data_IF_200712487111
#
_entry.id   IF_200712487111
#
_cell.length_a   1.000
_cell.length_b   1.000
_cell.length_c   1.000
_cell.angle_alpha   90.00
_cell.angle_beta   90.00
_cell.angle_gamma   90.00
#
_symmetry.space_group_name_H-M   'P 1'
#
loop_
_entity.id
_entity.type
_entity.pdbx_description
1 polymer ?
#
# COMPACT_ATOMS: atom_id res chain seq x y z
N UNK A 1 -29.55 8.12 25.30
CA UNK A 1 -29.00 6.97 24.85
C UNK A 1 -28.10 7.40 24.08
N UNK A 2 -27.50 7.35 24.28
CA UNK A 2 -26.13 7.84 23.35
C UNK A 2 -25.33 6.05 22.44
N UNK A 3 -26.03 5.87 21.26
CA UNK A 3 -25.40 4.82 20.18
C UNK A 3 -23.97 4.50 20.21
N UNK A 4 -23.63 3.43 20.83
CA UNK A 4 -21.89 3.34 21.33
C UNK A 4 -21.83 3.58 19.01
N UNK A 5 -20.70 3.90 19.09
CA UNK A 5 -19.91 4.07 17.94
C UNK A 5 -19.91 2.76 17.56
N UNK A 6 -20.58 2.78 15.95
CA UNK A 6 -20.63 1.32 15.18
C UNK A 6 -18.91 1.37 14.54
N UNK A 7 -18.07 0.45 15.56
CA UNK A 7 -16.83 0.23 14.93
C UNK A 7 -17.01 -0.10 13.73
N UNK A 8 -16.59 0.42 13.17
CA UNK A 8 -16.09 -0.10 11.31
C UNK A 8 -14.90 -0.90 11.34
N UNK A 9 -14.89 -2.41 10.91
CA UNK A 9 -13.83 -3.22 10.78
C UNK A 9 -13.35 -2.90 9.64
N UNK A 10 -12.14 -2.48 9.49
CA UNK A 10 -11.73 -2.66 8.18
C UNK A 10 -11.03 -4.21 8.16
N UNK A 11 -10.79 -4.42 6.59
CA UNK A 11 -9.65 -5.66 6.50
C UNK A 11 -8.92 -5.26 6.68
N UNK A 12 -8.00 -6.67 7.22
CA UNK A 12 -6.35 -6.95 7.30
C UNK A 12 -5.71 -6.84 6.31
N UNK A 13 -4.33 -5.75 5.81
CA UNK A 13 -3.51 -6.43 5.24
C UNK A 13 -2.58 -7.37 5.56
N UNK A 14 -2.28 -7.48 4.20
CA UNK A 14 -1.72 -9.36 4.47
C UNK A 14 -0.28 -9.14 3.40
N UNK A 15 0.72 -9.05 4.38
CA UNK A 15 1.91 -9.26 3.70
C UNK A 15 2.48 -10.88 2.56
N UNK A 16 2.51 -10.85 1.24
CA UNK A 16 3.04 -11.70 0.33
C UNK A 16 3.90 -12.58 1.26
N UNK A 17 3.59 -13.96 1.30
CA UNK A 17 4.70 -15.00 1.63
C UNK A 17 4.69 -15.67 0.43
N UNK A 18 6.23 -15.70 -0.19
CA UNK A 18 6.27 -16.28 -1.34
C UNK A 18 6.89 -17.74 -1.34
N UNK A 19 7.27 -18.26 0.30
CA UNK A 19 7.54 -19.32 0.51
C UNK A 19 5.87 -20.33 0.68
N UNK A 20 5.01 -19.61 1.34
CA UNK A 20 3.37 -20.49 0.90
C UNK A 20 2.94 -20.37 -0.13
N UNK A 21 3.58 -19.50 -0.66
CA UNK A 21 3.43 -19.38 -2.86
C UNK A 21 3.44 -20.42 -3.73
N UNK A 22 4.77 -21.08 -2.71
CA UNK A 22 5.57 -22.16 -3.34
C UNK A 22 7.04 -21.56 -4.12
N UNK A 23 6.77 -20.16 -4.15
CA UNK A 23 8.37 -19.31 -5.08
C UNK A 23 9.37 -19.81 -3.89
N UNK A 24 10.59 -20.01 -4.81
CA UNK A 24 12.02 -19.91 -4.18
C UNK A 24 12.80 -19.38 -4.41
N UNK A 25 13.04 -17.99 -3.47
CA UNK A 25 13.69 -17.25 -3.81
C UNK A 25 15.33 -17.25 -3.90
N UNK A 26 16.29 -17.37 -4.47
CA UNK A 26 17.43 -17.36 -4.87
C UNK A 26 17.96 -16.65 -5.17
N UNK A 27 19.10 -15.78 -4.56
CA UNK A 27 19.72 -14.19 -4.65
C UNK A 27 21.11 -14.45 -5.67
N UNK A 28 21.37 -15.97 -5.87
CA UNK A 28 22.41 -15.93 -6.58
C UNK A 28 22.37 -16.14 -7.88
N UNK A 29 21.03 -16.56 -8.33
CA UNK A 29 20.68 -16.60 -9.21
C UNK A 29 19.85 -15.31 -9.91
N UNK A 30 19.74 -13.97 -9.47
CA UNK A 30 18.53 -13.11 -9.58
C UNK A 30 18.63 -12.22 -11.13
N UNK A 31 20.21 -12.29 -11.20
CA UNK A 31 21.13 -11.55 -12.71
C UNK A 31 20.81 -12.73 -13.98
N UNK A 32 20.49 -13.89 -13.90
CA UNK A 32 20.22 -14.70 -14.88
C UNK A 32 19.05 -14.61 -15.63
N UNK A 33 19.24 -14.83 -17.26
CA UNK A 33 18.00 -14.06 -17.98
C UNK A 33 17.04 -15.57 -17.67
N UNK A 34 17.20 -16.42 -17.53
CA UNK A 34 16.50 -17.62 -17.24
C UNK A 34 15.55 -17.38 -15.43
N UNK A 35 15.96 -16.87 -14.57
CA UNK A 35 15.35 -16.41 -13.41
C UNK A 35 14.08 -14.83 -13.61
N UNK A 36 14.26 -14.80 -15.01
CA UNK A 36 13.17 -13.38 -14.68
C UNK A 36 11.85 -13.80 -14.56
N UNK A 37 11.71 -15.05 -15.04
CA UNK A 37 10.39 -15.50 -14.50
C UNK A 37 9.95 -15.52 -13.04
N UNK A 38 10.93 -15.79 -12.28
CA UNK A 38 10.78 -16.25 -10.83
C UNK A 38 10.68 -14.89 -9.99
N UNK A 39 11.04 -13.72 -10.89
CA UNK A 39 10.41 -12.71 -10.62
C UNK A 39 9.34 -11.73 -11.19
N UNK A 40 9.38 -11.78 -12.06
CA UNK A 40 7.82 -11.94 -12.19
C UNK A 40 6.92 -12.37 -11.57
N UNK A 41 7.05 -13.65 -11.65
CA UNK A 41 5.98 -14.59 -10.13
C UNK A 41 6.02 -13.78 -8.79
N UNK A 42 6.99 -13.65 -8.44
CA UNK A 42 6.84 -12.78 -7.05
C UNK A 42 6.09 -11.47 -7.01
N UNK A 43 6.75 -10.65 -8.38
CA UNK A 43 5.99 -9.60 -8.38
C UNK A 43 4.33 -9.23 -8.88
N UNK A 44 3.99 -10.46 -9.30
CA UNK A 44 2.71 -10.48 -9.89
C UNK A 44 2.28 -11.02 -8.19
N UNK A 45 2.65 -11.75 -7.52
CA UNK A 45 2.00 -12.31 -6.59
C UNK A 45 2.03 -11.04 -5.16
N UNK A 46 3.03 -10.46 -4.97
CA UNK A 46 2.72 -8.83 -4.31
C UNK A 46 2.15 -8.23 -4.84
N UNK A 47 1.59 -7.87 -5.87
CA UNK A 47 0.55 -7.04 -6.78
C UNK A 47 -0.68 -7.48 -6.23
N UNK A 48 -0.70 -8.96 -6.36
CA UNK A 48 -2.18 -9.18 -5.90
C UNK A 48 -2.53 -9.41 -4.50
N UNK A 49 -1.58 -9.39 -4.12
CA UNK A 49 -1.78 -9.87 -2.53
C UNK A 49 -1.63 -8.35 -1.80
N UNK A 50 -1.16 -7.83 -2.34
CA UNK A 50 -0.63 -6.26 -0.97
C UNK A 50 -1.09 -5.10 -1.43
N UNK A 51 -1.65 -5.36 -2.97
CA UNK A 51 -1.97 -4.48 -4.11
C UNK A 51 -3.57 -3.58 -3.28
N UNK A 52 -3.30 -2.41 -4.03
CA UNK A 52 -2.62 -1.73 -4.25
C UNK A 52 -1.63 -1.20 -3.63
N UNK A 53 0.12 -1.13 -4.48
CA UNK A 53 1.25 -1.25 -3.52
C UNK A 53 1.93 -0.36 -4.50
N UNK A 54 2.74 0.63 -3.66
CA UNK A 54 3.85 1.24 -4.40
C UNK A 54 4.87 0.41 -5.39
N UNK A 55 5.38 0.99 -5.91
CA UNK A 55 6.55 0.47 -6.77
C UNK A 55 8.31 -0.13 -5.81
N UNK A 56 8.43 0.96 -4.57
CA UNK A 56 9.47 0.95 -3.90
C UNK A 56 8.81 -0.31 -2.92
N UNK A 57 7.73 -0.35 -2.69
CA UNK A 57 7.43 -1.17 -1.49
C UNK A 57 8.08 -3.11 -2.25
N UNK A 58 7.04 -2.89 -3.42
CA UNK A 58 7.25 -3.61 -4.35
C UNK A 58 8.23 -4.55 -4.67
N UNK A 59 9.49 -3.64 -4.94
CA UNK A 59 10.94 -3.86 -4.71
C UNK A 59 11.57 -4.11 -3.85
N UNK A 60 10.83 -3.39 -2.60
CA UNK A 60 11.52 -3.81 -1.41
C UNK A 60 11.23 -5.17 -0.56
N UNK A 61 10.12 -5.31 -1.18
CA UNK A 61 9.60 -7.03 -0.76
C UNK A 61 10.37 -7.84 -1.88
N UNK A 62 10.42 -8.14 -2.74
CA UNK A 62 11.45 -8.67 -3.92
C UNK A 62 12.62 -8.98 -3.12
N UNK A 63 13.65 -7.64 -3.00
CA UNK A 63 14.71 -7.65 -2.75
C UNK A 63 15.35 -8.12 -1.49
N UNK A 64 14.31 -7.70 -0.25
CA UNK A 64 14.54 -8.70 1.13
C UNK A 64 14.32 -10.02 0.79
N UNK A 65 13.36 -10.44 0.01
CA UNK A 65 12.93 -11.91 -0.25
C UNK A 65 14.22 -12.93 -1.00
N UNK A 66 15.06 -11.86 -1.43
CA UNK A 66 16.53 -12.50 -1.96
C UNK A 66 17.68 -12.48 -1.04
N UNK A 67 17.59 -11.93 0.10
CA UNK A 67 18.41 -11.86 0.92
C UNK A 67 19.15 -10.19 0.96
N UNK A 68 18.72 -9.82 -0.10
CA UNK A 68 19.51 -8.25 -0.56
C UNK A 68 19.91 -7.11 0.82
N UNK A 69 20.67 -6.79 0.96
CA UNK A 69 20.61 -5.96 2.00
C UNK A 69 19.91 -4.29 1.52
N UNK A 70 20.18 -4.11 0.66
CA UNK A 70 19.43 -2.81 -0.35
C UNK A 70 19.53 -3.15 -2.08
N UNK A 71 17.89 -2.94 -2.39
CA UNK A 71 17.55 -2.51 -3.59
C UNK A 71 18.50 -1.62 -4.16
N UNK A 72 18.98 -1.63 -4.90
CA UNK A 72 19.99 -0.68 -5.49
C UNK A 72 18.82 -0.54 -6.51
N UNK A 73 19.97 0.11 -8.04
CA UNK A 73 19.20 0.79 -8.92
C UNK A 73 19.08 -0.59 -10.00
N UNK A 74 20.08 -1.40 -9.87
CA UNK A 74 19.89 -2.35 -10.81
C UNK A 74 18.80 -3.34 -10.50
N UNK A 75 18.59 -3.96 -9.15
CA UNK A 75 17.97 -4.92 -8.60
C UNK A 75 15.94 -3.77 -8.65
N UNK A 76 16.24 -2.75 -8.62
CA UNK A 76 14.75 -1.60 -8.93
C UNK A 76 14.41 -2.34 -10.58
N UNK A 77 15.51 -1.93 -11.17
CA UNK A 77 14.77 -1.76 -12.73
C UNK A 77 14.62 -3.30 -13.11
N UNK A 78 15.26 -4.17 -12.57
CA UNK A 78 14.68 -5.76 -12.82
C UNK A 78 13.63 -6.15 -12.56
N UNK A 79 13.30 -5.59 -10.95
CA UNK A 79 11.78 -5.76 -10.52
C UNK A 79 11.01 -5.12 -11.11
N UNK A 80 11.31 -4.03 -11.56
CA UNK A 80 10.02 -3.02 -12.35
C UNK A 80 9.79 -3.57 -13.71
N UNK A 81 11.06 -3.97 -14.42
CA UNK A 81 10.81 -4.65 -15.73
C UNK A 81 10.40 -6.19 -15.56
N UNK A 82 10.13 -6.83 -14.64
CA UNK A 82 9.43 -8.22 -14.90
C UNK A 82 8.02 -7.79 -13.88
N UNK A 83 7.46 -6.14 -13.81
CA UNK A 83 5.68 -5.81 -13.99
C UNK A 83 5.27 -6.25 -14.99
N UNK A 84 4.32 -6.99 -15.21
CA UNK A 84 3.34 -6.99 -16.53
C UNK A 84 3.12 -5.61 -16.88
N UNK A 85 2.75 -5.74 -18.14
CA UNK A 85 2.28 -4.20 -18.88
C UNK A 85 0.84 -4.35 -18.64
N UNK A 86 0.38 -5.27 -18.63
CA UNK A 86 -1.38 -5.20 -18.45
C UNK A 86 -1.97 -4.82 -17.05
N UNK A 87 -0.93 -4.91 -15.68
CA UNK A 87 -1.03 -4.23 -14.71
C UNK A 87 -1.65 -2.89 -14.35
N UNK A 88 -2.48 -2.61 -14.04
CA UNK A 88 -3.08 -1.13 -14.00
C UNK A 88 -2.28 -0.53 -12.91
N UNK A 89 -1.91 0.79 -13.19
CA UNK A 89 -0.88 1.79 -12.46
C UNK A 89 -2.04 3.45 -12.59
N UNK A 90 -1.58 4.08 -11.28
CA UNK A 90 -1.78 5.16 -11.25
C UNK A 90 -0.45 6.08 -10.51
N UNK A 91 -0.47 7.25 -10.49
CA UNK A 91 0.11 8.09 -9.63
C UNK A 91 0.20 8.37 -8.78
N UNK A 92 0.18 8.29 -7.18
CA UNK A 92 -0.30 8.74 -5.68
C UNK A 92 0.35 10.48 -6.42
N UNK A 93 -0.29 11.21 -5.46
CA UNK A 93 -0.29 12.65 -5.61
C UNK A 93 1.19 13.34 -4.86
N UNK A 94 1.98 12.17 -4.31
CA UNK A 94 3.69 11.81 -3.72
C UNK A 94 4.41 11.78 -5.34
N UNK A 95 4.06 11.40 -5.70
CA UNK A 95 4.41 10.97 -7.11
C UNK A 95 5.09 9.57 -7.34
N UNK A 96 4.70 8.54 -6.14
CA UNK A 96 4.76 8.01 -6.53
C UNK A 96 4.41 6.48 -7.27
N UNK A 97 4.41 6.19 -8.34
CA UNK A 97 3.44 4.67 -8.76
C UNK A 97 2.94 3.60 -7.92
N UNK A 98 1.61 3.57 -8.02
CA UNK A 98 1.19 2.39 -7.53
C UNK A 98 0.32 1.53 -8.49
N UNK A 99 0.47 0.47 -8.13
CA UNK A 99 0.28 -1.06 -8.85
C UNK A 99 -0.78 -1.59 -8.44
N UNK A 100 -1.66 -1.61 -8.52
CA UNK A 100 -3.18 -2.18 -8.31
C UNK A 100 -3.35 -3.45 -9.09
N UNK A 101 -4.04 -4.51 -8.08
CA UNK A 101 -4.02 -5.58 -8.12
C UNK A 101 -5.83 -5.89 -9.06
N UNK A 102 -5.92 -6.67 -10.05
CA UNK A 102 -7.08 -7.21 -10.43
C UNK A 102 -8.41 -7.32 -9.95
N UNK A 103 -9.13 -6.35 -10.49
CA UNK A 103 -10.47 -6.44 -10.38
C UNK A 103 -11.15 -5.19 -8.81
N UNK A 104 -9.88 -4.33 -8.41
CA UNK A 104 -9.80 -3.21 -7.81
C UNK A 104 -9.00 -1.72 -8.31
N UNK A 105 -9.88 -0.90 -8.09
CA UNK A 105 -9.91 0.95 -8.50
C UNK A 105 -9.66 1.43 -7.57
N UNK A 106 -9.31 3.09 -8.10
CA UNK A 106 -9.18 3.98 -7.26
C UNK A 106 -10.82 4.50 -6.24
N UNK A 107 -11.82 3.65 -7.29
CA UNK A 107 -12.75 4.16 -6.72
C UNK A 107 -13.12 2.69 -5.82
N UNK A 108 -13.16 1.54 -6.12
CA UNK A 108 -13.43 0.67 -5.48
C UNK A 108 -12.87 -0.15 -4.03
N UNK A 109 -11.39 0.62 -3.75
CA UNK A 109 -10.38 0.19 -3.15
C UNK A 109 -10.66 0.80 -1.56
N UNK A 110 -10.81 -0.21 -0.53
CA UNK A 110 -11.22 0.06 0.89
C UNK A 110 -9.60 0.05 1.61
N UNK A 111 -9.44 0.95 2.91
CA UNK A 111 -8.35 1.01 3.73
C UNK A 111 -8.48 -0.78 4.31
N UNK A 112 -7.42 -1.00 4.46
CA UNK A 112 -6.78 -1.75 5.11
C UNK A 112 -5.99 -2.15 6.25
N UNK A 113 -6.17 -2.32 7.66
CA UNK A 113 -5.42 -2.00 8.86
C UNK A 113 -4.26 -3.36 8.43
N UNK A 114 -3.19 -2.59 8.88
CA UNK A 114 -2.17 -3.31 9.33
C UNK A 114 -1.03 -2.86 10.66
N UNK A 115 -0.32 -3.70 10.84
CA UNK A 115 0.57 -3.58 11.87
C UNK A 115 1.54 -2.75 11.18
N UNK A 116 2.35 -2.07 11.95
CA UNK A 116 3.49 -1.22 11.89
C UNK A 116 4.77 -1.92 11.11
N UNK A 117 4.66 -3.32 11.80
CA UNK A 117 5.97 -4.15 11.36
C UNK A 117 5.65 -4.20 9.62
N UNK A 118 4.66 -4.40 9.49
CA UNK A 118 4.01 -5.47 7.92
C UNK A 118 3.93 -4.07 7.21
N UNK A 119 3.44 -2.76 7.25
CA UNK A 119 2.98 -1.58 6.68
C UNK A 119 3.23 -0.36 7.34
N UNK A 120 4.12 0.67 7.08
CA UNK A 120 3.94 1.54 7.34
C UNK A 120 2.80 3.16 6.60
N UNK A 121 2.19 3.80 7.57
CA UNK A 121 1.22 4.56 7.11
C UNK A 121 1.76 5.15 5.86
N UNK A 122 2.92 5.99 5.72
CA UNK A 122 3.76 6.14 4.27
C UNK A 122 3.80 5.30 3.38
N UNK A 123 3.58 4.03 3.63
CA UNK A 123 3.28 3.21 2.93
C UNK A 123 2.00 2.68 2.05
N UNK A 124 0.70 3.40 2.75
CA UNK A 124 -0.79 3.69 2.51
C UNK A 124 -0.85 4.43 1.10
N UNK A 125 -1.27 3.83 0.31
CA UNK A 125 -1.38 4.65 -1.28
C UNK A 125 -2.85 5.61 -1.15
N UNK A 126 -2.60 7.16 -1.37
CA UNK A 126 -3.28 7.96 -1.00
C UNK A 126 -4.94 7.46 -1.33
N UNK A 127 -5.14 7.08 -2.33
CA UNK A 127 -6.73 6.35 -2.38
C UNK A 127 -7.12 5.10 -0.92
N UNK A 128 -6.24 3.89 -0.75
CA UNK A 128 -6.87 3.80 0.91
C UNK A 128 -7.33 4.90 1.86
N UNK A 129 -6.15 5.63 2.26
CA UNK A 129 -6.21 7.06 3.01
C UNK A 129 -7.70 7.61 2.86
N UNK A 130 -8.45 7.60 1.15
CA UNK A 130 -9.21 8.67 1.23
C UNK A 130 -10.43 7.38 1.37
N UNK A 131 -10.54 6.11 0.83
CA UNK A 131 -11.65 5.33 1.80
C UNK A 131 -11.42 4.92 2.87
N UNK A 132 -10.70 5.57 3.90
CA UNK A 132 -10.19 5.32 5.13
C UNK A 132 -11.29 6.48 5.59
N UNK A 133 -10.99 7.85 4.56
CA UNK A 133 -11.35 8.96 5.33
C UNK A 133 -12.97 9.12 5.23
N UNK A 134 -13.46 8.46 4.32
CA UNK A 134 -14.63 8.20 3.81
C UNK A 134 -15.77 7.39 4.97
N UNK A 135 -15.06 6.69 5.38
CA UNK A 135 -15.84 6.07 6.79
C UNK A 135 -15.60 6.60 8.28
N UNK A 136 -15.32 7.93 8.05
CA UNK A 136 -15.64 9.23 9.18
C UNK A 136 -17.17 10.06 9.01
N UNK A 137 -17.97 10.23 10.07
CA UNK A 137 -18.78 11.25 10.00
C UNK A 137 -18.27 12.63 9.29
N UNK A 138 -17.67 13.14 8.12
CA UNK A 138 -16.93 14.05 7.33
C UNK A 138 -18.08 15.67 7.25
N UNK A 139 -19.49 14.77 7.14
CA UNK A 139 -20.24 16.50 7.10
C UNK A 139 -20.41 16.92 8.13
N UNK A 140 -20.03 15.99 9.26
CA UNK A 140 -20.43 16.93 10.53
C UNK A 140 -19.27 17.09 11.87
N UNK A 141 -17.61 16.57 10.85
CA UNK A 141 -16.55 16.54 11.56
C UNK A 141 -15.96 18.36 10.55
N UNK A 142 -15.52 18.67 11.52
CA UNK A 142 -14.50 20.12 11.17
C UNK A 142 -13.14 19.05 11.21
N UNK A 143 -12.44 19.89 10.41
CA UNK A 143 -10.81 19.44 10.01
C UNK A 143 -10.14 18.84 11.00
N UNK A 144 -10.09 19.68 12.13
CA UNK A 144 -9.49 19.20 13.20
C UNK A 144 -9.85 17.82 14.17
N UNK A 145 -11.41 17.41 13.50
CA UNK A 145 -11.87 16.82 14.56
C UNK A 145 -11.62 15.03 13.38
N UNK A 146 -11.33 15.87 12.58
CA UNK A 146 -11.19 14.98 10.98
C UNK A 146 -10.22 13.91 10.99
N UNK A 147 -9.03 14.87 11.40
CA UNK A 147 -7.52 14.66 11.48
C UNK A 147 -7.71 13.67 12.79
N UNK A 148 -8.11 14.07 13.99
CA UNK A 148 -7.93 13.23 14.91
C UNK A 148 -8.23 11.55 14.90
N UNK A 149 -9.70 11.93 14.44
CA UNK A 149 -10.72 10.34 13.69
C UNK A 149 -9.24 9.48 12.84
N UNK A 150 -8.77 9.96 11.44
CA UNK A 150 -8.05 9.61 11.17
C UNK A 150 -6.65 9.43 11.34
N UNK A 151 -6.44 9.82 12.80
CA UNK A 151 -4.81 9.44 13.23
C UNK A 151 -5.56 8.27 14.32
N UNK A 152 -6.61 8.34 14.68
CA UNK A 152 -6.92 6.96 15.51
C UNK A 152 -6.73 6.02 14.92
N UNK A 153 -7.60 5.80 13.54
CA UNK A 153 -7.55 4.78 13.08
C UNK A 153 -6.68 4.23 12.43
N UNK A 154 -5.55 5.04 12.07
CA UNK A 154 -3.90 4.82 11.53
C UNK A 154 -3.05 4.71 12.48
N UNK A 155 -3.36 4.11 14.06
CA UNK A 155 -3.02 3.95 15.20
C UNK A 155 -1.96 4.87 15.63
N UNK A 156 -1.66 6.00 15.22
CA UNK A 156 -0.85 6.89 14.93
C UNK A 156 -0.77 7.76 16.50
N UNK A 157 0.14 7.77 17.25
CA UNK A 157 0.64 8.59 18.64
C UNK A 157 0.22 9.85 17.92
N UNK A 158 0.76 10.42 17.42
CA UNK A 158 0.72 11.66 16.86
C UNK A 158 0.89 11.73 14.62
N UNK A 159 0.29 12.83 14.37
CA UNK A 159 0.29 13.02 13.28
C UNK A 159 1.70 13.72 12.98
N UNK A 160 2.64 13.73 12.23
CA UNK A 160 3.63 14.38 12.13
C UNK A 160 3.36 15.10 10.47
N UNK A 161 4.21 16.34 10.07
CA UNK A 161 3.38 17.08 9.25
C UNK A 161 3.34 16.61 7.54
N UNK A 162 4.58 15.77 7.39
CA UNK A 162 4.19 15.32 6.23
C UNK A 162 3.04 14.40 5.55
N UNK A 163 2.88 13.56 7.11
CA UNK A 163 1.36 12.39 7.17
C UNK A 163 0.26 13.22 7.51
N UNK A 164 0.36 14.63 8.48
CA UNK A 164 -0.72 15.26 8.68
C UNK A 164 -1.11 15.64 7.05
N UNK A 165 -0.45 16.36 6.40
CA UNK A 165 -0.85 17.42 5.12
C UNK A 165 -1.09 15.70 3.81
N UNK A 166 -1.14 15.03 3.93
CA UNK A 166 -1.23 14.09 3.32
C UNK A 166 -2.93 13.26 3.92
N UNK A 167 -3.01 13.33 5.24
CA UNK A 167 -4.14 12.69 5.58
C UNK A 167 -5.06 13.81 4.59
N UNK A 168 -5.08 14.90 5.79
CA UNK A 168 -5.82 16.43 5.06
C UNK A 168 -5.70 16.32 3.57
N UNK A 169 -5.54 16.27 2.69
CA UNK A 169 -5.50 16.28 1.24
C UNK A 169 -6.43 14.77 1.19
N UNK A 170 -6.34 13.91 1.55
CA UNK A 170 -7.71 12.96 1.95
C UNK A 170 -8.84 12.99 2.14
N UNK A 171 -9.24 13.97 3.96
CA UNK A 171 -10.09 14.27 3.87
C UNK A 171 -10.80 14.82 2.70
N UNK A 172 -10.01 16.33 2.61
CA UNK A 172 -10.59 17.30 1.83
C UNK A 172 -11.15 16.41 0.23
N UNK A 173 -10.52 15.30 -0.08
CA UNK A 173 -10.97 14.64 -1.66
C UNK A 173 -12.16 13.96 -1.40
N UNK A 174 -12.28 13.49 -0.33
CA UNK A 174 -13.54 12.39 0.61
C UNK A 174 -14.91 13.39 0.61
N UNK A 175 -14.68 14.35 1.04
CA UNK A 175 -15.43 14.90 1.10
C UNK A 175 -16.23 15.84 -0.84
N UNK A 176 -15.18 15.95 -1.28
CA UNK A 176 -15.93 16.26 -2.87
C UNK A 176 -16.31 15.46 -3.94
N UNK A 177 -16.09 14.25 -3.77
CA UNK A 177 -16.45 12.97 -4.68
C UNK A 177 -17.11 11.72 -3.83
#
# INVERSE_FOLDING_TARGET
MVDAPVTVVHPVYVVSDFRASGIRPAGALFYEPAYQTVVRQMAALVIATEGPVFDDVLVRRVAEAHGFGRAGAVIRKAVLAAVDRSVHRTIDPDGRTVFWPAGTTPRTVVYRRASRTDRKVADIPFEELVALARTLDLDNLFDPDALEGMRRELELERLQDPTRSRVMRAVNMARTG
#
